data_IF_652654199646
#
_entry.id   IF_652654199646
#
_cell.length_a   1.000
_cell.length_b   1.000
_cell.length_c   1.000
_cell.angle_alpha   90.00
_cell.angle_beta   90.00
_cell.angle_gamma   90.00
#
_symmetry.space_group_name_H-M   'P 1'
#
loop_
_entity.id
_entity.type
_entity.pdbx_description
1 polymer ?
#
# COMPACT_ATOMS: atom_id res chain seq x y z
N UNK A 1 3.09 12.90 -0.37
CA UNK A 1 2.83 14.19 -0.01
C UNK A 1 1.65 13.95 0.51
N UNK A 2 1.43 15.36 0.76
CA UNK A 2 0.81 15.93 2.24
C UNK A 2 0.10 17.36 1.61
N UNK A 3 -0.58 17.42 2.43
CA UNK A 3 -1.02 18.83 2.78
C UNK A 3 -1.67 19.95 4.26
N UNK A 4 -0.34 20.25 4.78
CA UNK A 4 -0.13 20.93 5.85
C UNK A 4 -0.64 22.41 6.46
N UNK A 5 -1.86 22.24 7.33
CA UNK A 5 -2.35 23.57 7.48
C UNK A 5 -1.38 24.39 8.60
N UNK A 6 -0.59 25.24 8.60
CA UNK A 6 -0.10 26.04 9.47
C UNK A 6 -0.70 26.68 10.41
N UNK A 7 -1.49 26.61 11.68
CA UNK A 7 -2.43 27.61 12.29
C UNK A 7 -1.43 28.90 12.48
N UNK A 8 -2.36 30.18 12.34
CA UNK A 8 -1.62 31.21 12.97
C UNK A 8 -0.76 31.92 14.21
N UNK A 9 -1.90 30.71 15.25
CA UNK A 9 -1.42 30.83 16.45
C UNK A 9 -1.35 29.57 17.08
N UNK A 10 -1.05 29.41 18.39
CA UNK A 10 -1.31 28.01 19.01
C UNK A 10 -2.52 27.58 19.35
N UNK A 11 -3.32 26.71 18.97
CA UNK A 11 -4.66 26.63 18.85
C UNK A 11 -4.99 25.18 20.52
N UNK A 12 -6.02 25.50 21.32
CA UNK A 12 -6.12 25.20 22.34
C UNK A 12 -7.70 24.69 22.39
N UNK A 13 -7.67 23.48 22.38
CA UNK A 13 -9.71 23.19 21.91
C UNK A 13 -9.63 22.35 23.35
N UNK A 14 -10.95 22.20 23.45
CA UNK A 14 -11.62 20.91 24.62
C UNK A 14 -12.92 20.31 23.51
N UNK A 15 -12.88 21.03 22.65
CA UNK A 15 -14.42 20.43 21.87
C UNK A 15 -13.60 20.55 20.45
N UNK A 16 -14.02 19.34 19.63
CA UNK A 16 -13.80 19.57 18.21
C UNK A 16 -14.79 18.82 17.39
N UNK A 17 -14.92 19.29 15.98
CA UNK A 17 -16.48 18.74 15.12
C UNK A 17 -14.90 18.60 13.74
N UNK A 18 -14.90 17.04 13.44
CA UNK A 18 -14.02 17.07 12.75
C UNK A 18 -14.76 15.67 11.25
N UNK A 19 -14.55 16.24 9.84
CA UNK A 19 -15.35 15.39 9.23
C UNK A 19 -14.38 15.68 7.70
N UNK A 20 -14.25 14.58 7.07
CA UNK A 20 -14.18 14.22 5.92
C UNK A 20 -14.32 12.99 5.12
N UNK A 21 -14.33 12.80 4.14
CA UNK A 21 -14.18 11.52 3.24
C UNK A 21 -13.08 11.33 2.62
N UNK A 22 -12.49 10.34 2.55
CA UNK A 22 -11.43 9.20 1.91
C UNK A 22 -11.86 8.18 0.95
N UNK A 23 -11.22 7.92 0.53
CA UNK A 23 -11.08 6.52 -1.04
C UNK A 23 -9.66 5.51 -0.74
N UNK A 24 -9.54 4.90 -0.61
CA UNK A 24 -8.41 4.38 -0.63
C UNK A 24 -8.66 2.54 -0.82
N UNK A 25 -7.46 1.83 -1.45
CA UNK A 25 -7.25 0.71 -1.68
C UNK A 25 -6.37 -0.40 -0.67
N UNK A 26 -5.65 0.86 0.22
CA UNK A 26 -4.96 0.49 1.48
C UNK A 26 -5.53 0.14 2.49
N UNK A 27 -5.30 -0.85 3.15
CA UNK A 27 -5.94 -0.81 5.05
C UNK A 27 -5.38 -0.31 5.97
N UNK A 28 -4.60 0.47 5.66
CA UNK A 28 -3.50 1.71 6.85
C UNK A 28 -3.22 2.82 6.02
N UNK A 29 -3.34 4.02 7.03
CA UNK A 29 -2.29 5.29 6.61
C UNK A 29 -3.49 6.58 7.58
N UNK A 30 -2.50 7.59 7.45
CA UNK A 30 -2.54 8.84 7.71
C UNK A 30 -4.12 9.37 7.32
N UNK A 31 -5.12 9.64 7.51
CA UNK A 31 -6.35 10.74 7.19
C UNK A 31 -5.94 12.47 7.23
N UNK A 32 -6.13 12.10 8.86
CA UNK A 32 -5.55 13.53 9.52
C UNK A 32 -5.02 13.58 10.43
N UNK A 33 -4.10 14.24 11.02
CA UNK A 33 -3.81 14.38 12.63
C UNK A 33 -3.67 16.12 12.82
N UNK A 34 -4.19 16.43 13.78
CA UNK A 34 -3.17 17.41 14.59
C UNK A 34 -1.67 17.36 15.41
N UNK A 35 -0.93 18.52 15.33
CA UNK A 35 0.21 18.10 15.64
C UNK A 35 0.85 19.26 15.92
N UNK A 36 1.78 19.30 17.28
CA UNK A 36 2.32 20.08 18.10
C UNK A 36 3.80 20.41 17.71
N UNK A 37 4.63 21.48 18.15
CA UNK A 37 5.69 21.88 18.07
C UNK A 37 6.08 21.50 19.33
N UNK A 38 5.46 21.62 20.68
CA UNK A 38 5.65 21.11 21.57
C UNK A 38 5.46 19.81 22.65
N UNK A 39 4.36 19.21 22.01
CA UNK A 39 4.17 17.86 22.68
C UNK A 39 3.89 16.71 22.06
N UNK A 40 3.49 16.03 22.52
CA UNK A 40 2.84 14.83 21.75
C UNK A 40 1.63 14.54 21.32
N UNK A 41 0.55 15.67 21.76
CA UNK A 41 -0.75 16.27 21.96
C UNK A 41 -1.24 16.16 20.33
N UNK A 42 -2.26 14.91 20.22
CA UNK A 42 -3.00 14.99 18.75
C UNK A 42 -3.96 14.16 18.62
N UNK A 43 -5.18 14.85 17.90
CA UNK A 43 -6.28 14.16 17.44
C UNK A 43 -6.07 13.59 16.02
N UNK A 44 -6.17 12.31 15.98
CA UNK A 44 -5.41 11.94 14.61
C UNK A 44 -6.62 10.55 14.84
N UNK A 45 -7.28 10.73 13.01
CA UNK A 45 -7.66 9.55 12.40
C UNK A 45 -7.13 9.09 11.34
N UNK A 46 -6.76 7.77 11.39
CA UNK A 46 -6.05 7.05 10.22
C UNK A 46 -7.07 5.59 9.86
N UNK A 47 -6.27 4.91 8.86
CA UNK A 47 -7.08 3.31 8.46
C UNK A 47 -5.67 2.68 9.23
N UNK A 48 -6.50 1.52 10.36
CA UNK A 48 -5.59 0.90 10.77
C UNK A 48 -6.51 -0.71 10.53
N UNK A 49 -5.95 -1.52 9.76
CA UNK A 49 -6.21 -2.65 9.38
C UNK A 49 -7.74 -3.06 8.40
N UNK A 50 -8.20 -2.18 7.76
CA UNK A 50 -9.29 -1.53 7.18
C UNK A 50 -10.64 -1.14 7.90
N UNK A 51 -10.00 -0.35 9.31
CA UNK A 51 -11.01 0.08 10.19
C UNK A 51 -10.81 1.39 10.22
N UNK A 52 -11.17 2.51 10.46
CA UNK A 52 -10.88 4.03 11.23
C UNK A 52 -10.82 4.10 12.23
N UNK A 53 -9.30 4.20 12.87
CA UNK A 53 -8.67 4.67 13.99
C UNK A 53 -9.07 6.62 14.72
N UNK A 54 -9.88 6.82 15.57
CA UNK A 54 -9.43 7.82 16.65
C UNK A 54 -8.60 7.37 17.27
N UNK A 55 -7.62 8.52 17.51
CA UNK A 55 -6.41 7.84 18.35
C UNK A 55 -6.60 9.67 18.86
N UNK A 56 -6.59 10.19 20.77
CA UNK A 56 -6.81 10.96 21.10
C UNK A 56 -5.77 11.29 22.25
N UNK A 57 -4.29 11.55 22.08
CA UNK A 57 -3.14 11.42 23.21
C UNK A 57 -2.85 13.25 23.48
N UNK A 58 -2.78 13.35 24.64
CA UNK A 58 -2.42 14.53 25.37
C UNK A 58 -1.80 14.56 26.45
N UNK A 59 -0.72 15.09 26.65
CA UNK A 59 0.51 15.05 27.14
C UNK A 59 0.48 15.93 28.26
N UNK A 60 0.81 14.83 29.47
CA UNK A 60 0.23 15.02 30.62
C UNK A 60 1.37 15.71 31.38
N UNK A 61 2.83 15.79 30.46
CA UNK A 61 4.17 15.93 30.94
C UNK A 61 4.31 17.25 31.49
N UNK A 62 3.89 17.63 30.78
CA UNK A 62 3.67 19.55 31.54
C UNK A 62 2.82 19.97 32.72
N UNK A 63 1.76 19.53 32.78
CA UNK A 63 0.63 19.73 33.83
C UNK A 63 0.91 18.76 34.87
N UNK A 64 1.48 18.06 35.12
CA UNK A 64 1.95 17.25 36.91
C UNK A 64 0.33 16.46 36.76
N UNK A 65 -0.55 15.93 36.03
CA UNK A 65 -1.15 15.11 36.48
C UNK A 65 -1.34 13.81 36.72
N UNK A 66 -1.83 13.12 37.58
CA UNK A 66 -2.04 12.05 38.24
C UNK A 66 -1.65 10.79 37.36
N UNK A 67 -2.05 11.09 35.86
CA UNK A 67 -2.10 9.78 35.59
C UNK A 67 -2.07 10.66 34.13
N UNK A 68 -0.48 9.46 33.16
CA UNK A 68 -0.61 9.79 31.76
C UNK A 68 -1.12 8.18 31.99
N UNK A 69 -2.45 7.69 31.50
CA UNK A 69 -2.14 6.28 31.15
C UNK A 69 -1.83 5.71 29.11
N UNK A 70 -1.28 7.28 28.63
CA UNK A 70 -1.10 6.53 27.16
C UNK A 70 -2.29 7.31 26.16
N UNK A 71 -2.14 6.97 25.12
CA UNK A 71 -3.36 7.39 24.04
C UNK A 71 -4.32 6.39 23.67
N UNK A 72 -5.67 7.54 23.77
CA UNK A 72 -7.07 6.59 24.04
C UNK A 72 -7.40 6.76 22.69
N UNK A 73 -8.06 5.40 22.33
CA UNK A 73 -8.25 5.21 21.22
C UNK A 73 -9.73 4.45 20.87
N UNK A 74 -10.45 4.74 19.35
CA UNK A 74 -11.59 4.28 19.87
C UNK A 74 -11.83 3.62 17.41
N UNK A 75 -12.34 2.77 17.33
CA UNK A 75 -12.61 2.33 16.10
C UNK A 75 -13.90 2.06 15.78
N UNK A 76 -14.45 2.38 14.52
CA UNK A 76 -15.29 2.34 13.55
C UNK A 76 -15.62 1.87 11.74
N UNK A 77 -16.35 0.86 11.25
CA UNK A 77 -16.31 0.40 10.21
C UNK A 77 -15.24 -1.12 9.98
N UNK A 78 -15.04 -1.33 8.86
CA UNK A 78 -14.75 -2.47 8.31
C UNK A 78 -14.51 -2.44 6.88
N UNK A 79 -13.40 -3.09 6.46
CA UNK A 79 -13.06 -3.64 5.20
C UNK A 79 -13.31 -1.94 4.21
N UNK A 80 -12.79 -0.98 5.51
CA UNK A 80 -12.92 0.42 4.41
C UNK A 80 -11.94 0.83 3.52
N UNK A 81 -11.36 -0.32 2.75
CA UNK A 81 -9.82 -0.12 1.84
C UNK A 81 -10.80 -0.87 0.50
N UNK A 82 -12.06 -0.79 0.17
CA UNK A 82 -12.95 -0.82 -1.04
C UNK A 82 -12.51 -0.25 -2.25
N UNK A 83 -11.47 0.91 -2.26
CA UNK A 83 -11.77 1.94 -3.02
C UNK A 83 -13.01 2.72 -3.19
N UNK A 84 -14.01 2.53 -2.16
CA UNK A 84 -15.06 3.57 -2.51
C UNK A 84 -14.81 4.69 -1.68
N UNK A 85 -15.87 5.73 -1.73
CA UNK A 85 -16.23 6.92 -0.84
C UNK A 85 -16.64 6.49 0.34
N UNK A 86 -15.71 6.56 1.29
CA UNK A 86 -16.23 6.55 2.89
C UNK A 86 -16.39 8.09 3.62
N UNK A 87 -17.37 8.17 4.65
CA UNK A 87 -17.61 9.86 5.35
C UNK A 87 -17.41 9.41 6.68
N UNK A 88 -16.33 9.83 7.23
CA UNK A 88 -15.85 10.13 8.63
C UNK A 88 -16.58 11.07 9.39
N UNK A 89 -16.52 11.16 10.78
CA UNK A 89 -16.96 12.31 10.87
C UNK A 89 -16.40 12.32 12.60
N UNK A 90 -16.25 13.14 13.48
CA UNK A 90 -15.77 13.24 14.67
C UNK A 90 -16.13 14.08 15.52
N UNK A 91 -16.89 13.51 16.83
CA UNK A 91 -17.02 14.85 17.70
C UNK A 91 -16.69 14.19 19.29
N UNK A 92 -15.68 15.47 19.24
CA UNK A 92 -15.31 15.20 20.60
C UNK A 92 -15.85 16.52 21.58
N UNK A 93 -16.25 16.31 23.13
CA UNK A 93 -16.77 17.54 23.93
C UNK A 93 -15.65 16.65 25.36
N UNK A 94 -14.92 17.37 25.44
CA UNK A 94 -13.85 17.53 26.70
C UNK A 94 -13.29 15.65 26.81
N UNK A 95 -13.99 15.28 27.78
CA UNK A 95 -13.50 13.83 27.55
C UNK A 95 -14.43 12.66 26.73
N UNK A 96 -15.95 12.90 26.31
CA UNK A 96 -16.48 12.24 25.45
C UNK A 96 -15.91 12.38 23.79
N UNK A 97 -16.15 11.09 23.21
CA UNK A 97 -15.51 10.67 22.40
C UNK A 97 -16.79 10.13 21.29
N UNK A 98 -17.14 10.86 20.17
CA UNK A 98 -17.83 10.16 18.50
C UNK A 98 -17.42 10.12 17.67
N UNK A 99 -17.27 8.45 17.11
CA UNK A 99 -16.67 8.46 15.83
C UNK A 99 -17.30 7.77 14.93
N UNK A 100 -17.78 8.47 14.07
CA UNK A 100 -18.83 7.86 12.95
C UNK A 100 -18.10 7.75 11.77
N UNK A 101 -18.49 6.72 11.13
CA UNK A 101 -17.69 6.02 9.65
C UNK A 101 -19.16 5.80 9.25
N UNK A 102 -19.77 6.16 8.01
CA UNK A 102 -20.76 6.06 7.06
C UNK A 102 -21.88 6.11 8.56
N UNK A 103 -22.35 5.09 8.47
CA UNK A 103 -24.13 4.74 9.36
C UNK A 103 -23.28 4.30 10.99
N UNK A 104 -21.55 3.46 11.06
CA UNK A 104 -21.40 2.73 12.23
C UNK A 104 -21.14 3.74 12.44
N UNK A 105 -21.59 3.69 14.43
CA UNK A 105 -21.36 4.17 15.83
C UNK A 105 -20.61 4.03 16.24
N UNK A 106 -19.28 4.30 16.53
CA UNK A 106 -18.33 4.51 18.24
C UNK A 106 -18.58 5.68 19.18
N UNK A 107 -18.69 4.88 20.33
CA UNK A 107 -18.47 6.11 21.54
C UNK A 107 -17.68 5.52 22.53
N UNK A 108 -16.89 6.60 23.10
CA UNK A 108 -15.52 6.29 23.51
C UNK A 108 -15.65 7.41 24.67
N UNK A 109 -15.03 7.23 26.45
CA UNK A 109 -14.58 8.28 26.79
C UNK A 109 -13.19 8.32 27.68
N UNK A 110 -12.66 9.35 27.11
CA UNK A 110 -11.31 9.93 27.57
C UNK A 110 -10.97 9.37 29.09
N UNK A 111 -10.05 8.40 29.86
CA UNK A 111 -9.68 8.43 31.27
C UNK A 111 -8.57 9.62 31.28
N UNK A 112 -8.40 10.12 32.67
CA UNK A 112 -7.72 11.00 33.01
C UNK A 112 -8.60 12.57 32.85
N UNK A 113 -7.58 13.67 34.00
CA UNK A 113 -8.75 14.76 33.44
C UNK A 113 -8.25 15.71 33.23
N UNK A 114 -7.15 15.91 32.16
CA UNK A 114 -7.00 16.46 30.86
C UNK A 114 -7.67 16.52 30.03
N UNK A 115 -8.08 17.52 29.10
CA UNK A 115 -9.29 17.06 28.20
C UNK A 115 -8.72 18.58 27.19
N UNK A 116 -7.34 19.26 27.47
CA UNK A 116 -7.35 20.51 26.47
C UNK A 116 -5.98 19.86 25.43
N UNK A 117 -6.24 20.06 23.94
CA UNK A 117 -5.67 19.18 23.02
C UNK A 117 -4.94 20.96 22.59
N UNK A 118 -3.90 20.39 22.67
CA UNK A 118 -2.97 22.16 22.12
C UNK A 118 -2.05 21.44 20.43
N UNK A 119 -2.76 22.22 19.28
CA UNK A 119 -2.00 22.10 18.21
C UNK A 119 -1.36 23.26 17.27
N UNK A 120 -0.73 22.98 16.65
CA UNK A 120 -0.20 23.94 15.74
C UNK A 120 0.01 23.32 14.51
N UNK A 121 -0.52 22.55 13.70
CA UNK A 121 -0.67 22.18 12.69
C UNK A 121 -2.23 20.60 12.52
N UNK A 122 -2.98 20.93 11.25
CA UNK A 122 -3.75 20.22 10.87
C UNK A 122 -3.04 19.23 9.48
N UNK A 123 -2.34 17.76 9.37
CA UNK A 123 -1.89 17.28 8.38
C UNK A 123 -2.60 16.28 7.95
N UNK A 124 -2.61 16.08 7.04
CA UNK A 124 -3.10 14.86 5.79
C UNK A 124 -2.20 14.43 5.16
N UNK A 125 -2.52 12.93 4.85
CA UNK A 125 -1.10 12.31 3.71
C UNK A 125 -0.17 11.91 4.59
N UNK A 126 1.44 12.80 4.72
CA UNK A 126 2.27 12.61 5.72
C UNK A 126 2.10 13.58 7.05
N UNK A 127 2.04 13.13 8.11
CA UNK A 127 2.57 13.84 9.18
C UNK A 127 3.54 13.96 8.53
N UNK A 128 4.23 15.52 9.39
CA UNK A 128 5.35 16.02 8.82
C UNK A 128 6.11 16.77 10.46
N UNK A 129 5.24 16.72 11.19
CA UNK A 129 5.69 16.92 12.31
C UNK A 129 5.57 16.11 13.63
N UNK A 130 6.52 15.47 13.90
CA UNK A 130 6.82 14.47 14.36
C UNK A 130 7.78 14.60 15.81
N UNK A 131 8.34 15.36 16.35
CA UNK A 131 9.25 15.68 17.32
C UNK A 131 9.32 14.67 18.54
N UNK A 132 7.93 14.91 18.80
CA UNK A 132 7.63 13.84 20.55
C UNK A 132 6.56 12.72 20.08
N UNK A 133 6.40 12.33 18.75
CA UNK A 133 6.24 10.96 18.42
C UNK A 133 7.14 9.75 18.44
N UNK A 134 6.85 8.83 18.85
CA UNK A 134 7.96 8.00 18.96
C UNK A 134 7.39 6.77 17.64
N UNK A 135 5.94 6.81 17.20
CA UNK A 135 5.82 6.01 15.83
C UNK A 135 4.62 7.05 15.41
N UNK A 136 4.69 6.91 14.59
CA UNK A 136 4.35 7.58 12.96
C UNK A 136 3.49 6.91 12.13
N UNK A 137 2.00 7.24 12.12
CA UNK A 137 1.31 6.61 11.04
C UNK A 137 2.04 6.27 9.39
N UNK A 138 1.47 5.43 8.95
CA UNK A 138 2.03 5.32 7.05
C UNK A 138 1.41 6.43 6.77
N UNK A 139 2.27 6.93 5.69
CA UNK A 139 1.58 8.07 5.07
C UNK A 139 0.69 7.49 4.50
N UNK A 140 -0.63 8.04 3.52
CA UNK A 140 -1.90 7.62 2.90
C UNK A 140 -1.88 7.80 1.22
N UNK A 141 -2.17 6.58 0.48
CA UNK A 141 -2.47 6.59 -0.25
C UNK A 141 -3.73 6.56 -0.62
N UNK A 142 -4.65 7.42 -1.51
CA UNK A 142 -5.55 7.60 -1.63
C UNK A 142 -5.90 9.08 -2.25
N UNK A 143 -7.60 9.55 -2.00
CA UNK A 143 -7.93 10.78 -2.44
C UNK A 143 -8.32 11.22 -1.03
N UNK A 144 -8.87 12.27 -0.85
CA UNK A 144 -9.47 12.77 0.32
C UNK A 144 -10.19 13.83 -0.21
N UNK A 145 -11.61 14.46 0.50
CA UNK A 145 -12.54 14.94 0.06
C UNK A 145 -12.99 16.27 1.80
N UNK A 146 -13.38 17.43 1.19
CA UNK A 146 -14.15 17.58 2.63
C UNK A 146 -13.53 17.74 3.81
N UNK A 147 -12.61 17.98 4.01
CA UNK A 147 -11.99 18.03 5.50
C UNK A 147 -12.67 19.05 5.53
N UNK A 148 -13.24 18.92 7.12
CA UNK A 148 -13.84 20.06 7.64
C UNK A 148 -12.66 19.96 9.07
N UNK A 149 -12.63 20.72 9.90
CA UNK A 149 -12.64 21.07 11.20
C UNK A 149 -13.15 22.08 11.81
N UNK A 150 -13.73 22.80 12.94
CA UNK A 150 -14.58 23.21 13.95
C UNK A 150 -15.41 24.10 12.52
N UNK A 151 -15.92 24.25 11.47
CA UNK A 151 -17.06 24.69 10.67
C UNK A 151 -15.88 24.88 9.78
N UNK A 152 -14.42 25.17 9.43
CA UNK A 152 -13.61 25.79 8.42
C UNK A 152 -13.60 24.26 7.14
N UNK A 153 -13.09 24.37 5.79
CA UNK A 153 -13.29 23.49 4.78
C UNK A 153 -11.50 23.98 4.15
N UNK A 154 -10.97 23.14 4.90
CA UNK A 154 -9.60 23.53 4.83
C UNK A 154 -8.65 22.88 3.53
N UNK A 155 -9.37 22.01 2.52
CA UNK A 155 -8.85 21.38 1.38
C UNK A 155 -9.79 22.63 0.35
N UNK A 156 -10.75 23.49 0.45
CA UNK A 156 -10.92 24.08 -0.28
C UNK A 156 -10.84 25.65 -0.23
N UNK A 157 -10.50 26.37 0.88
CA UNK A 157 -9.75 27.54 1.69
C UNK A 157 -8.57 27.20 1.24
N UNK A 158 -7.35 26.16 0.98
CA UNK A 158 -6.15 25.94 0.36
C UNK A 158 -5.98 26.15 -0.79
N UNK A 159 -7.17 25.23 -1.46
CA UNK A 159 -7.36 25.44 -3.03
C UNK A 159 -7.74 26.79 -4.13
N UNK A 160 -8.40 27.53 -2.99
CA UNK A 160 -9.24 28.99 -3.76
C UNK A 160 -8.11 29.61 -2.78
N UNK A 161 -6.90 29.54 -2.51
CA UNK A 161 -6.18 30.52 -1.58
C UNK A 161 -6.62 31.14 -1.03
N UNK A 162 -7.82 31.09 -0.13
CA UNK A 162 -8.86 31.96 0.61
C UNK A 162 -7.74 32.09 2.17
N UNK A 163 -6.40 31.23 1.92
CA UNK A 163 -5.43 31.07 3.15
C UNK A 163 -3.98 30.82 2.40
N UNK A 164 -3.34 32.10 3.33
CA UNK A 164 -2.33 31.36 2.64
C UNK A 164 -1.22 30.51 3.27
N UNK A 165 -1.35 29.86 4.72
CA UNK A 165 -0.96 29.47 5.58
C UNK A 165 -1.24 27.71 5.18
N UNK A 166 -1.24 27.67 3.75
CA UNK A 166 -1.32 26.14 3.65
C UNK A 166 0.01 25.49 2.77
N UNK A 167 0.59 25.05 3.56
CA UNK A 167 1.91 23.86 2.55
C UNK A 167 1.60 22.77 1.99
N UNK A 168 1.12 23.06 0.48
CA UNK A 168 1.15 21.79 -0.43
C UNK A 168 1.95 21.46 -0.92
N UNK A 169 2.13 19.45 -1.23
CA UNK A 169 2.78 18.96 -2.22
C UNK A 169 1.69 17.80 -3.11
N UNK A 170 0.70 17.91 -2.10
CA UNK A 170 -0.28 16.68 -3.11
C UNK A 170 -0.98 17.13 -4.14
N UNK A 171 -1.63 16.78 -4.67
CA UNK A 171 -2.43 17.15 -6.77
C UNK A 171 -3.67 17.62 -5.84
N UNK A 172 -4.88 18.51 -6.33
CA UNK A 172 -5.99 18.43 -6.76
C UNK A 172 -6.34 17.52 -7.57
N UNK A 173 -7.49 17.11 -7.58
CA UNK A 173 -8.48 16.39 -8.12
C UNK A 173 -7.99 15.42 -8.60
N UNK A 174 -8.96 14.29 -9.13
CA UNK A 174 -9.30 12.96 -9.08
C UNK A 174 -8.33 12.01 -9.93
N UNK A 175 -7.54 11.48 -9.88
CA UNK A 175 -6.56 10.48 -10.65
C UNK A 175 -6.28 8.85 -10.04
N UNK A 176 -5.81 8.29 -11.60
CA UNK A 176 -5.25 6.85 -10.86
C UNK A 176 -3.96 7.37 -9.76
N UNK A 177 -3.76 6.88 -9.22
CA UNK A 177 -2.57 6.98 -8.20
C UNK A 177 -1.39 5.78 -8.23
N UNK A 178 -0.21 5.96 -9.11
CA UNK A 178 0.84 4.87 -8.99
C UNK A 178 1.90 5.65 -8.42
N UNK A 179 2.30 5.04 -6.92
CA UNK A 179 3.06 5.93 -5.91
C UNK A 179 4.75 4.72 -6.27
N UNK A 180 5.93 5.47 -6.78
CA UNK A 180 6.56 5.60 -6.29
C UNK A 180 7.38 3.77 -7.39
N UNK A 181 7.03 4.31 -8.82
CA UNK A 181 6.93 3.08 -9.21
C UNK A 181 8.45 2.50 -9.76
N UNK A 182 9.04 1.69 -9.52
CA UNK A 182 10.27 0.82 -9.58
C UNK A 182 10.29 -0.58 -10.60
N UNK A 183 11.13 -0.20 -11.75
CA UNK A 183 11.11 -1.50 -13.11
C UNK A 183 12.56 -1.87 -12.44
N UNK A 184 12.10 -3.62 -12.85
CA UNK A 184 13.20 -4.53 -12.40
C UNK A 184 13.46 -4.97 -14.34
N UNK A 185 14.44 -4.67 -14.33
CA UNK A 185 14.59 -5.39 -16.16
C UNK A 185 14.60 -6.27 -16.60
N UNK A 186 15.30 -7.25 -15.66
CA UNK A 186 15.68 -8.55 -16.19
C UNK A 186 14.99 -9.37 -15.15
N UNK A 187 14.72 -10.76 -15.97
CA UNK A 187 14.19 -12.04 -15.05
C UNK A 187 14.85 -12.34 -13.67
N UNK A 188 16.13 -12.01 -13.77
CA UNK A 188 17.51 -12.07 -12.29
C UNK A 188 17.77 -10.75 -11.98
N UNK A 189 16.95 -9.70 -11.95
CA UNK A 189 16.75 -8.61 -11.09
C UNK A 189 16.26 -8.52 -9.96
N UNK A 190 16.31 -8.28 -8.99
CA UNK A 190 15.91 -8.48 -7.64
C UNK A 190 16.48 -7.96 -5.99
N UNK A 191 15.35 -7.41 -5.69
CA UNK A 191 16.39 -6.78 -4.45
C UNK A 191 15.59 -7.38 -2.99
N UNK A 192 16.15 -7.15 -1.56
CA UNK A 192 16.30 -7.59 -0.56
C UNK A 192 15.43 -6.67 0.58
N UNK A 193 14.27 -6.81 1.32
CA UNK A 193 14.01 -5.85 2.44
C UNK A 193 14.17 -6.79 3.49
N UNK A 194 14.08 -5.65 4.83
CA UNK A 194 13.89 -6.47 5.88
C UNK A 194 12.42 -7.68 6.08
N UNK A 195 12.34 -8.39 7.16
CA UNK A 195 11.31 -9.07 7.26
C UNK A 195 10.21 -9.36 7.47
N UNK A 196 8.91 -9.42 6.13
CA UNK A 196 7.67 -9.10 6.54
C UNK A 196 6.65 -9.39 7.49
N UNK A 197 6.46 -8.63 8.20
CA UNK A 197 5.74 -8.40 9.61
C UNK A 197 4.23 -8.59 9.57
N UNK A 198 4.15 -9.94 9.44
CA UNK A 198 2.51 -10.35 9.04
C UNK A 198 1.93 -11.37 9.68
N UNK A 199 2.49 -11.47 11.32
CA UNK A 199 2.43 -12.75 12.72
C UNK A 199 0.70 -13.11 12.79
N UNK A 200 -0.34 -12.22 12.88
CA UNK A 200 -1.45 -12.49 13.39
C UNK A 200 -2.28 -12.15 11.96
N UNK A 201 -2.11 -11.04 11.51
CA UNK A 201 -2.92 -10.76 10.22
C UNK A 201 -1.80 -10.17 9.45
N UNK A 202 -2.65 -10.05 8.14
CA UNK A 202 -1.86 -9.39 6.88
C UNK A 202 -2.42 -8.26 5.97
N UNK A 203 -2.06 -7.55 5.54
CA UNK A 203 -2.27 -6.73 4.29
C UNK A 203 -1.55 -6.61 3.78
N UNK A 204 -1.27 -6.81 2.27
CA UNK A 204 -0.55 -6.59 1.45
C UNK A 204 -1.11 -6.07 0.03
N UNK A 205 -0.81 -4.87 -0.20
CA UNK A 205 -0.77 -4.32 -1.61
C UNK A 205 -0.14 -3.71 -2.40
N UNK A 206 0.30 -4.17 -3.66
CA UNK A 206 1.13 -3.12 -4.99
C UNK A 206 0.35 -3.36 -6.10
N UNK A 207 1.00 -2.66 -6.89
CA UNK A 207 0.37 -2.92 -8.23
C UNK A 207 1.79 -3.05 -9.25
N UNK A 208 1.25 -3.60 -10.17
CA UNK A 208 2.28 -4.24 -11.42
C UNK A 208 1.79 -4.05 -12.86
N UNK A 209 3.13 -4.10 -13.53
CA UNK A 209 2.61 -3.89 -15.10
C UNK A 209 3.99 -4.37 -15.57
N UNK A 210 3.54 -5.96 -16.75
CA UNK A 210 4.33 -6.77 -17.28
C UNK A 210 3.64 -6.95 -18.33
N UNK A 211 4.75 -7.68 -19.34
CA UNK A 211 4.71 -8.63 -20.49
C UNK A 211 5.29 -10.09 -20.55
N UNK A 212 5.86 -10.24 -19.44
CA UNK A 212 5.88 -11.60 -18.99
C UNK A 212 5.24 -12.82 -18.34
N UNK A 213 4.84 -13.56 -19.15
CA UNK A 213 3.62 -14.34 -18.26
C UNK A 213 3.84 -15.16 -16.97
N UNK A 214 5.24 -15.26 -16.88
CA UNK A 214 5.73 -15.88 -15.95
C UNK A 214 6.60 -15.07 -14.86
N UNK A 215 6.71 -15.14 -13.65
CA UNK A 215 7.98 -14.66 -12.65
C UNK A 215 7.39 -14.53 -11.40
N UNK A 216 8.56 -14.33 -10.46
CA UNK A 216 8.49 -14.42 -8.78
C UNK A 216 8.64 -13.09 -8.28
N UNK A 217 7.32 -12.37 -8.27
CA UNK A 217 6.94 -11.49 -7.18
C UNK A 217 7.45 -10.73 -5.84
N UNK A 218 6.85 -11.70 -5.12
CA UNK A 218 7.48 -11.61 -3.83
C UNK A 218 7.86 -12.81 -2.75
N UNK A 219 8.59 -12.95 -2.06
CA UNK A 219 9.13 -14.66 -1.07
C UNK A 219 9.52 -14.02 -0.28
N UNK A 220 8.96 -14.56 1.26
CA UNK A 220 10.07 -14.95 2.54
C UNK A 220 9.71 -16.27 3.00
N UNK A 221 10.93 -16.70 3.26
CA UNK A 221 10.75 -18.32 4.25
C UNK A 221 10.54 -17.56 5.60
N UNK A 222 10.01 -18.77 6.23
CA UNK A 222 9.64 -18.74 7.81
C UNK A 222 10.40 -19.74 8.72
N UNK A 223 10.24 -20.15 9.74
CA UNK A 223 10.50 -20.98 10.57
C UNK A 223 10.22 -22.36 10.72
N UNK A 224 10.94 -23.46 10.22
CA UNK A 224 10.06 -25.05 9.67
C UNK A 224 9.85 -24.62 7.89
N UNK A 225 8.84 -24.93 7.88
CA UNK A 225 8.26 -25.00 6.57
C UNK A 225 7.39 -23.58 6.34
N UNK A 226 7.28 -22.63 7.20
CA UNK A 226 6.30 -21.21 7.12
C UNK A 226 7.16 -20.37 5.50
N UNK A 227 6.25 -20.32 4.97
CA UNK A 227 6.80 -19.04 3.74
C UNK A 227 5.17 -18.36 3.27
N UNK A 228 5.40 -17.52 2.69
CA UNK A 228 5.27 -16.48 1.61
C UNK A 228 5.24 -16.58 0.30
N UNK A 229 4.87 -16.76 -0.60
CA UNK A 229 5.24 -16.30 -1.97
C UNK A 229 3.90 -15.66 -3.29
N UNK A 230 4.23 -14.66 -3.89
CA UNK A 230 3.78 -14.08 -4.67
C UNK A 230 4.36 -14.69 -5.87
N UNK A 231 3.82 -14.88 -7.07
CA UNK A 231 4.21 -15.38 -8.26
C UNK A 231 3.06 -14.86 -9.46
N UNK A 232 4.08 -14.62 -10.62
CA UNK A 232 2.65 -14.69 -11.86
C UNK A 232 3.21 -16.08 -12.48
N UNK A 233 2.06 -16.93 -12.87
CA UNK A 233 1.76 -17.91 -13.48
C UNK A 233 0.84 -17.71 -14.60
N UNK A 234 1.64 -18.12 -15.60
CA UNK A 234 0.72 -18.21 -16.89
C UNK A 234 -0.42 -16.78 -17.20
N UNK A 235 0.07 -15.59 -16.69
CA UNK A 235 -0.53 -14.42 -16.84
C UNK A 235 -1.19 -14.46 -15.52
N UNK A 236 -1.34 -15.48 -14.85
CA UNK A 236 -2.14 -15.57 -13.13
C UNK A 236 -1.84 -15.03 -12.13
N UNK A 237 -1.96 -14.32 -11.06
CA UNK A 237 -1.50 -14.30 -10.00
C UNK A 237 -1.81 -15.18 -9.07
N UNK A 238 -0.80 -15.99 -8.50
CA UNK A 238 -1.08 -17.04 -7.56
C UNK A 238 -0.40 -16.49 -6.03
N UNK A 239 -1.12 -17.14 -5.15
CA UNK A 239 -0.73 -16.44 -3.72
C UNK A 239 -0.11 -18.09 -2.93
N UNK A 240 0.88 -18.37 -2.78
CA UNK A 240 1.33 -19.83 -2.05
C UNK A 240 1.54 -19.65 -0.70
N UNK A 241 1.28 -20.56 0.13
CA UNK A 241 1.85 -20.20 1.91
C UNK A 241 1.48 -20.87 2.24
N UNK A 242 2.74 -21.64 3.33
CA UNK A 242 2.38 -22.49 4.80
C UNK A 242 2.48 -21.55 5.73
N UNK A 243 1.46 -22.10 6.79
CA UNK A 243 1.47 -21.57 8.38
C UNK A 243 2.05 -22.40 8.95
N UNK A 244 2.29 -23.63 8.73
CA UNK A 244 3.01 -25.01 9.34
C UNK A 244 1.74 -25.98 9.27
N UNK A 245 0.70 -26.12 8.56
CA UNK A 245 -0.02 -26.88 7.95
C UNK A 245 -0.01 -27.61 6.80
N UNK A 246 0.76 -27.10 5.60
CA UNK A 246 1.01 -27.73 4.36
C UNK A 246 1.06 -26.44 3.61
N UNK A 247 1.69 -26.56 2.42
CA UNK A 247 1.45 -24.99 1.35
C UNK A 247 -0.01 -25.10 0.94
N UNK A 248 -0.23 -24.29 0.97
CA UNK A 248 -1.86 -23.42 -0.08
C UNK A 248 -1.53 -22.68 -1.49
N UNK A 249 -2.71 -22.68 -2.60
CA UNK A 249 -2.43 -22.10 -3.02
C UNK A 249 -3.80 -21.22 -3.30
N UNK A 250 -3.81 -20.12 -3.87
CA UNK A 250 -4.90 -19.42 -3.80
C UNK A 250 -4.68 -18.56 -5.02
N UNK A 251 -5.68 -19.20 -6.40
CA UNK A 251 -4.95 -18.28 -7.47
C UNK A 251 -5.90 -17.39 -7.77
N UNK A 252 -5.39 -16.33 -8.49
CA UNK A 252 -6.37 -15.17 -8.66
C UNK A 252 -7.45 -15.53 -9.83
N UNK A 253 -8.61 -15.00 -10.01
CA UNK A 253 -9.48 -15.08 -10.95
C UNK A 253 -10.05 -14.10 -11.98
N UNK A 254 -8.70 -13.17 -12.39
CA UNK A 254 -8.79 -12.66 -13.19
C UNK A 254 -9.40 -12.99 -14.79
N UNK A 255 -10.49 -12.81 -16.07
CA UNK A 255 -10.99 -13.07 -16.64
C UNK A 255 -9.53 -13.25 -17.74
N UNK A 256 -8.55 -12.40 -17.94
CA UNK A 256 -7.25 -12.62 -19.38
C UNK A 256 -6.35 -12.65 -17.95
N UNK A 257 -5.19 -12.71 -18.58
CA UNK A 257 -4.07 -12.92 -18.34
C UNK A 257 -3.35 -11.15 -18.52
N UNK A 258 -2.69 -11.40 -17.32
CA UNK A 258 -2.58 -10.08 -16.64
C UNK A 258 -0.90 -9.68 -17.14
N UNK A 259 -0.67 -10.18 -18.25
CA UNK A 259 0.86 -10.01 -18.91
C UNK A 259 0.30 -9.11 -20.22
N UNK A 260 -0.65 -8.09 -19.90
CA UNK A 260 -1.03 -7.09 -21.13
C UNK A 260 -0.69 -5.97 -21.14
N UNK A 261 0.33 -5.45 -20.38
CA UNK A 261 1.02 -4.36 -19.89
C UNK A 261 0.48 -2.97 -19.43
N UNK A 262 -0.29 -3.76 -18.90
CA UNK A 262 -1.36 -2.47 -18.39
C UNK A 262 -1.11 -2.51 -16.54
N UNK A 263 -1.49 -1.42 -15.97
CA UNK A 263 -1.37 -2.05 -14.49
C UNK A 263 -2.57 -2.38 -13.87
N UNK A 264 -2.25 -3.50 -13.11
CA UNK A 264 -3.64 -4.44 -12.43
C UNK A 264 -3.01 -3.89 -10.73
N UNK A 265 -3.77 -3.70 -9.96
CA UNK A 265 -3.94 -3.90 -8.74
C UNK A 265 -3.98 -5.48 -7.63
N UNK A 266 -3.31 -5.44 -6.78
CA UNK A 266 -3.63 -7.05 -6.18
C UNK A 266 -3.26 -6.64 -4.65
N UNK A 267 -4.42 -7.10 -4.35
CA UNK A 267 -4.95 -6.92 -2.31
C UNK A 267 -4.39 -8.14 -1.93
N UNK A 268 -3.62 -8.71 -1.13
CA UNK A 268 -3.54 -9.97 -0.45
C UNK A 268 -3.77 -9.84 1.03
N UNK A 269 -5.03 -10.44 1.65
CA UNK A 269 -5.20 -10.05 3.04
C UNK A 269 -5.30 -11.48 3.55
N UNK A 270 -5.27 -11.47 4.98
CA UNK A 270 -5.06 -12.73 5.69
C UNK A 270 -5.87 -12.15 7.48
N UNK A 271 -7.29 -12.28 7.37
CA UNK A 271 -7.71 -11.46 8.99
C UNK A 271 -7.16 -12.92 10.13
N UNK A 272 -7.66 -12.18 11.17
CA UNK A 272 -7.71 -13.29 12.51
C UNK A 272 -8.29 -14.03 12.41
N UNK A 273 -9.45 -14.58 11.13
CA UNK A 273 -10.17 -15.87 11.31
C UNK A 273 -9.71 -16.79 10.65
N UNK A 274 -7.99 -16.28 9.88
CA UNK A 274 -7.78 -17.15 9.03
C UNK A 274 -8.24 -17.39 7.72
N UNK A 275 -9.25 -16.04 7.20
CA UNK A 275 -10.08 -16.10 6.02
C UNK A 275 -8.68 -15.08 5.28
N UNK A 276 -8.24 -15.84 4.25
CA UNK A 276 -7.60 -15.44 3.01
C UNK A 276 -8.05 -15.12 2.33
N UNK A 277 -7.82 -13.61 1.47
CA UNK A 277 -8.11 -13.04 -0.21
C UNK A 277 -7.14 -12.28 -0.88
N UNK A 278 -7.71 -13.14 -2.10
CA UNK A 278 -6.99 -12.41 -3.21
C UNK A 278 -7.68 -12.06 -3.99
N UNK A 279 -7.53 -10.56 -4.27
CA UNK A 279 -8.18 -9.23 -4.75
C UNK A 279 -7.24 -9.01 -6.37
N UNK A 280 -7.47 -9.13 -7.14
CA UNK A 280 -7.01 -8.85 -8.54
C UNK A 280 -7.96 -7.80 -9.33
N UNK A 281 -7.72 -6.40 -8.89
CA UNK A 281 -8.37 -5.63 -9.60
C UNK A 281 -9.74 -5.67 -9.00
N UNK A 282 -10.88 -5.98 -9.85
CA UNK A 282 -12.29 -5.92 -9.07
C UNK A 282 -12.63 -7.66 -8.90
N UNK A 283 -11.88 -8.40 -9.00
CA UNK A 283 -12.12 -9.75 -8.45
C UNK A 283 -11.48 -10.29 -7.90
N UNK A 284 -12.04 -10.93 -6.79
CA UNK A 284 -11.62 -11.58 -5.36
C UNK A 284 -12.11 -12.61 -5.09
N UNK A 285 -10.80 -13.44 -4.63
CA UNK A 285 -11.12 -15.19 -4.27
C UNK A 285 -11.05 -15.09 -2.68
N UNK A 286 -11.69 -15.98 -2.07
CA UNK A 286 -11.75 -15.72 -0.84
C UNK A 286 -11.56 -17.62 -0.36
N UNK A 287 -10.74 -18.10 0.90
CA UNK A 287 -10.53 -18.97 1.23
C UNK A 287 -9.90 -19.29 2.73
N UNK A 288 -10.83 -19.78 3.48
CA UNK A 288 -10.60 -20.15 4.97
C UNK A 288 -9.96 -21.48 5.54
N UNK A 289 -9.22 -20.87 6.03
CA UNK A 289 -7.63 -22.11 6.13
C UNK A 289 -7.88 -22.76 7.54
N UNK A 290 -8.35 -24.06 7.80
CA UNK A 290 -8.33 -24.49 9.14
C UNK A 290 -6.45 -25.00 9.87
N UNK A 291 -6.52 -24.39 11.18
CA UNK A 291 -5.55 -25.13 11.91
C UNK A 291 -4.60 -23.72 12.55
N UNK A 292 -3.43 -24.25 11.61
CA UNK A 292 -2.21 -22.83 12.01
C UNK A 292 -3.05 -21.97 11.33
N UNK A 293 -2.27 -20.73 12.39
CA UNK A 293 -2.88 -19.48 12.10
C UNK A 293 -1.80 -18.02 12.13
N UNK A 294 -0.57 -18.74 12.59
CA UNK A 294 0.56 -17.55 12.19
C UNK A 294 1.09 -18.29 11.63
N UNK A 295 1.94 -17.04 10.87
CA UNK A 295 3.06 -17.27 10.42
C UNK A 295 4.81 -16.23 10.17
N UNK A 296 5.20 -17.34 10.97
CA UNK A 296 6.29 -16.92 11.98
C UNK A 296 7.16 -16.92 10.62
N UNK A 297 7.89 -15.75 9.79
CA UNK A 297 9.08 -15.65 8.91
C UNK A 297 10.09 -14.98 9.66
N UNK A 298 11.11 -15.72 8.89
CA UNK A 298 12.14 -15.33 8.94
C UNK A 298 13.11 -14.87 7.76
N UNK A 299 14.46 -14.28 8.31
CA UNK A 299 15.28 -14.14 7.02
C UNK A 299 14.90 -12.41 6.17
N UNK A 300 15.41 -12.61 5.44
CA UNK A 300 14.82 -11.54 3.89
C UNK A 300 13.66 -11.70 3.37
N UNK A 301 13.10 -10.55 3.07
CA UNK A 301 12.06 -10.53 1.87
C UNK A 301 12.88 -10.04 1.26
N UNK A 302 12.29 -11.06 -0.21
CA UNK A 302 12.76 -11.16 -1.56
C UNK A 302 11.80 -10.38 -1.89
N UNK A 303 11.79 -9.60 -3.32
CA UNK A 303 11.20 -8.42 -4.29
C UNK A 303 11.81 -8.95 -5.86
N UNK A 304 10.70 -9.21 -6.59
CA UNK A 304 10.75 -9.52 -8.45
C UNK A 304 11.70 -10.36 -8.44
N UNK A 305 12.44 -11.51 -7.77
CA UNK A 305 13.30 -12.65 -7.42
C UNK A 305 13.95 -12.91 -6.45
N UNK A 306 15.08 -14.08 -6.99
CA UNK A 306 15.22 -14.87 -5.83
C UNK A 306 17.01 -14.90 -6.58
N UNK A 307 17.71 -15.25 -5.11
CA UNK A 307 18.93 -15.96 -5.92
C UNK A 307 19.31 -16.94 -6.76
N UNK A 308 19.86 -17.13 -7.87
CA UNK A 308 20.23 -17.70 -8.38
C UNK A 308 19.79 -19.52 -8.05
N UNK A 309 20.86 -19.80 -7.12
CA UNK A 309 20.48 -21.59 -6.55
C UNK A 309 19.06 -21.29 -5.49
N UNK A 310 18.56 -20.89 -5.19
CA UNK A 310 16.86 -20.81 -4.76
C UNK A 310 16.25 -21.40 -5.45
N UNK A 311 16.20 -20.82 -6.81
CA UNK A 311 14.92 -21.24 -7.42
C UNK A 311 14.99 -22.82 -7.42
N UNK A 312 15.94 -23.61 -7.08
CA UNK A 312 16.16 -25.13 -7.00
C UNK A 312 15.62 -25.49 -6.08
N UNK A 313 15.20 -25.24 -5.11
CA UNK A 313 14.53 -25.42 -3.48
C UNK A 313 14.01 -24.95 -3.41
N UNK A 314 12.53 -24.46 -4.10
CA UNK A 314 11.63 -23.75 -3.77
C UNK A 314 10.23 -24.56 -3.20
N UNK A 315 9.84 -24.27 -2.13
CA UNK A 315 8.30 -24.74 -1.67
C UNK A 315 7.71 -25.60 -2.34
N UNK A 316 6.79 -26.37 -2.07
CA UNK A 316 6.25 -27.74 -3.21
C UNK A 316 4.62 -26.18 -3.36
N UNK A 317 4.08 -25.89 -4.71
CA UNK A 317 3.44 -25.69 -5.19
C UNK A 317 3.71 -23.88 -5.85
N UNK A 318 4.63 -23.98 -5.31
CA UNK A 318 5.29 -22.49 -6.03
C UNK A 318 6.31 -22.86 -7.45
N UNK A 319 5.43 -22.11 -8.99
CA UNK A 319 5.64 -22.75 -10.32
C UNK A 319 7.16 -21.81 -10.98
N UNK A 320 7.03 -20.63 -10.51
CA UNK A 320 8.24 -20.28 -10.75
C UNK A 320 9.73 -20.62 -10.89
N UNK A 321 10.38 -20.25 -11.74
CA UNK A 321 11.75 -20.53 -11.99
C UNK A 321 12.63 -19.57 -12.34
N UNK A 322 11.59 -18.44 -12.61
CA UNK A 322 12.62 -16.96 -13.16
C UNK A 322 12.19 -15.87 -12.01
N UNK A 323 12.58 -14.74 -11.96
CA UNK A 323 12.09 -13.70 -11.50
C UNK A 323 11.07 -13.23 -12.07
N UNK A 324 10.20 -11.96 -11.79
CA UNK A 324 9.37 -11.08 -12.10
C UNK A 324 10.63 -9.56 -13.15
N UNK A 325 9.82 -9.64 -14.63
CA UNK A 325 10.30 -8.33 -14.94
C UNK A 325 9.37 -7.66 -15.13
N UNK A 326 9.17 -6.28 -15.10
CA UNK A 326 8.48 -5.48 -15.10
C UNK A 326 8.54 -4.17 -14.27
N UNK A 327 7.45 -3.73 -13.85
CA UNK A 327 7.37 -2.66 -12.64
C UNK A 327 6.50 -3.46 -11.70
N UNK A 328 7.00 -2.52 -10.70
CA UNK A 328 6.26 -3.09 -9.35
C UNK A 328 5.56 -1.65 -8.59
N UNK A 329 4.79 -1.02 -8.20
CA UNK A 329 4.58 0.33 -7.36
C UNK A 329 3.45 0.16 -6.35
N UNK A 330 3.04 1.29 -5.17
CA UNK A 330 2.77 1.23 -4.40
C UNK A 330 2.53 -0.11 -3.47
N UNK A 331 3.53 -0.29 -3.48
CA UNK A 331 4.32 -1.34 -2.59
C UNK A 331 3.80 -1.04 -1.12
N UNK A 332 2.55 -1.81 -0.04
CA UNK A 332 2.40 -1.71 1.09
C UNK A 332 2.40 -3.30 1.61
N UNK A 333 3.91 -3.34 2.46
CA UNK A 333 3.99 -4.80 3.60
C UNK A 333 2.96 -4.51 4.92
N UNK A 334 2.12 -4.92 4.79
CA UNK A 334 1.47 -4.59 6.20
C UNK A 334 1.71 -3.29 7.07
N UNK A 335 1.56 -2.03 6.05
CA UNK A 335 0.83 -0.75 6.68
C UNK A 335 2.50 0.17 6.47
N UNK A 336 3.78 -0.96 6.09
CA UNK A 336 4.69 -0.24 6.11
C UNK A 336 4.78 0.26 4.08
N UNK A 337 5.11 1.26 4.01
CA UNK A 337 5.66 1.79 2.80
C UNK A 337 6.97 1.86 2.36
N UNK A 338 7.72 0.85 2.07
CA UNK A 338 9.38 0.62 1.74
C UNK A 338 9.60 1.84 0.26
N UNK A 339 10.63 2.50 0.53
CA UNK A 339 10.99 2.81 -0.64
C UNK A 339 12.04 1.48 -1.07
N UNK A 340 11.62 1.02 -2.61
CA UNK A 340 11.95 -0.37 -2.63
C UNK A 340 13.83 -0.16 -3.06
N UNK A 341 14.03 1.14 -3.65
CA UNK A 341 15.50 1.24 -3.82
C UNK A 341 16.25 1.61 -2.43
N UNK A 342 15.79 2.42 -2.02
CA UNK A 342 16.52 3.38 -0.69
C UNK A 342 16.32 2.35 0.46
N UNK A 343 15.86 1.91 1.05
CA UNK A 343 15.20 0.70 2.03
C UNK A 343 15.34 -0.85 1.98
N UNK A 344 16.69 -1.23 0.43
CA UNK A 344 17.06 -2.35 0.40
C UNK A 344 17.98 -2.47 0.76
N UNK A 345 18.14 -3.70 1.22
CA UNK A 345 19.36 -4.87 2.07
C UNK A 345 19.97 -4.73 1.19
N UNK A 346 20.05 -5.33 0.02
CA UNK A 346 20.02 -5.84 -0.71
C UNK A 346 20.18 -5.99 -2.29
N UNK A 347 20.65 -5.56 -3.32
CA UNK A 347 20.16 -5.35 -5.20
C UNK A 347 21.06 -6.24 -6.02
N UNK A 348 20.24 -7.20 -6.75
CA UNK A 348 21.13 -7.64 -7.41
C UNK A 348 20.18 -7.02 -9.14
N UNK A 349 20.94 -6.99 -10.28
CA UNK A 349 20.47 -6.77 -10.93
C UNK A 349 20.15 -5.28 -11.81
N UNK A 350 19.36 -5.08 -12.43
CA UNK A 350 19.00 -3.58 -13.40
C UNK A 350 18.20 -3.35 -12.48
N UNK A 351 17.95 -2.15 -11.81
CA UNK A 351 16.44 -1.97 -10.91
C UNK A 351 16.62 -0.16 -10.86
N UNK A 352 15.56 -0.07 -11.57
CA UNK A 352 15.28 1.33 -11.93
C UNK A 352 14.43 2.53 -11.35
N UNK A 353 14.25 3.67 -11.08
CA UNK A 353 13.17 4.03 -11.23
C UNK A 353 12.41 4.46 -11.82
N UNK A 354 10.97 4.74 -11.62
CA UNK A 354 9.93 4.89 -12.68
C UNK A 354 9.87 4.03 -13.61
N UNK A 355 8.63 3.87 -14.24
CA UNK A 355 7.80 2.94 -15.16
C UNK A 355 7.77 3.76 -16.52
N UNK A 356 8.83 3.40 -17.32
CA UNK A 356 8.23 4.04 -19.06
C UNK A 356 8.16 2.43 -19.62
N UNK A 357 7.20 1.27 -19.27
CA UNK A 357 6.95 0.29 -19.73
C UNK A 357 8.22 -0.28 -20.48
N UNK A 358 7.88 -1.25 -21.87
CA UNK A 358 8.95 -1.49 -22.35
C UNK A 358 9.43 -0.63 -23.26
N UNK A 359 11.11 -1.03 -23.64
CA UNK A 359 11.82 0.30 -24.18
C UNK A 359 11.26 0.81 -25.57
N UNK A 360 10.84 -0.02 -26.28
CA UNK A 360 9.94 0.07 -27.65
C UNK A 360 8.92 -0.83 -27.90
N UNK A 361 7.40 -0.41 -28.26
CA UNK A 361 6.22 -1.06 -28.29
C UNK A 361 6.35 -1.46 -29.98
N UNK A 362 5.62 -2.47 -30.40
CA UNK A 362 5.40 -2.94 -31.53
C UNK A 362 4.54 -1.99 -31.94
N UNK A 363 4.45 -1.96 -33.60
CA UNK A 363 4.24 -0.38 -34.44
C UNK A 363 3.55 -1.56 -35.34
N UNK A 364 2.91 -1.32 -36.55
CA UNK A 364 2.49 -1.57 -37.60
C UNK A 364 3.61 -1.92 -38.65
N UNK A 365 4.48 -1.27 -39.04
CA UNK A 365 5.93 -1.13 -39.26
C UNK A 365 6.88 -1.97 -38.40
N UNK A 366 6.75 -2.37 -37.14
CA UNK A 366 7.74 -3.43 -36.37
C UNK A 366 8.18 -4.18 -37.29
N UNK A 367 7.39 -4.99 -37.91
CA UNK A 367 7.93 -6.54 -38.47
C UNK A 367 7.45 -6.34 -40.10
N UNK A 368 8.53 -6.86 -40.89
CA UNK A 368 8.08 -6.52 -42.32
C UNK A 368 7.73 -7.80 -42.97
N UNK A 369 7.52 -8.00 -43.99
CA UNK A 369 6.71 -8.87 -44.71
C UNK A 369 5.15 -10.02 -44.22
N UNK A 370 4.90 -9.33 -43.36
CA UNK A 370 3.42 -9.64 -42.54
C UNK A 370 4.36 -10.85 -41.35
N UNK A 371 5.42 -10.78 -40.88
CA UNK A 371 5.60 -10.98 -39.72
C UNK A 371 4.92 -10.45 -38.26
N UNK A 372 4.59 -11.44 -37.46
CA UNK A 372 3.64 -11.14 -36.06
C UNK A 372 4.40 -10.36 -35.10
N UNK A 373 4.24 -9.15 -35.04
CA UNK A 373 4.71 -8.67 -34.22
C UNK A 373 4.76 -8.77 -32.26
N UNK A 374 5.66 -9.49 -31.68
CA UNK A 374 5.13 -9.89 -30.18
C UNK A 374 6.38 -9.09 -29.57
N UNK A 375 4.99 -8.60 -28.46
CA UNK A 375 5.52 -7.23 -27.58
C UNK A 375 6.31 -8.49 -26.24
N UNK A 376 7.57 -7.18 -26.03
CA UNK A 376 8.67 -8.27 -24.70
C UNK A 376 8.85 -6.79 -23.79
N UNK A 377 9.51 -7.30 -22.60
CA UNK A 377 9.58 -6.17 -21.82
C UNK A 377 10.94 -5.59 -22.06
N UNK A 378 11.52 -6.10 -22.41
CA UNK A 378 13.08 -5.24 -23.19
C UNK A 378 13.05 -5.06 -25.16
N UNK A 379 11.85 -4.90 -24.87
CA UNK A 379 11.46 -4.30 -26.70
C UNK A 379 10.10 -4.96 -27.54
N UNK A 380 10.72 -5.54 -28.60
CA UNK A 380 9.52 -6.70 -29.15
C UNK A 380 10.49 -7.72 -30.20
N UNK A 381 10.05 -8.60 -30.57
CA UNK A 381 10.19 -9.51 -31.54
C UNK A 381 9.78 -9.67 -32.50
N UNK A 382 9.88 -10.27 -33.82
CA UNK A 382 8.89 -10.58 -34.88
C UNK A 382 9.11 -12.25 -35.15
N UNK A 383 8.07 -12.55 -35.07
CA UNK A 383 7.42 -14.24 -35.59
C UNK A 383 7.78 -13.94 -37.24
N UNK A 384 8.54 -14.77 -37.60
CA UNK A 384 8.75 -14.27 -38.86
C UNK A 384 8.32 -16.08 -39.23
N UNK A 385 8.07 -16.97 -39.19
CA UNK A 385 7.73 -18.57 -39.07
C UNK A 385 6.54 -18.49 -40.14
N UNK A 386 5.83 -18.01 -40.39
CA UNK A 386 4.56 -17.95 -41.54
C UNK A 386 5.23 -16.77 -42.82
N UNK A 387 6.27 -16.30 -42.48
CA UNK A 387 6.84 -15.70 -43.58
C UNK A 387 8.05 -16.17 -44.36
N UNK A 388 8.18 -15.95 -45.46
CA UNK A 388 10.06 -16.76 -46.57
C UNK A 388 11.05 -15.88 -46.16
N UNK A 389 10.56 -14.88 -44.89
CA UNK A 389 11.90 -14.39 -44.26
C UNK A 389 12.66 -14.90 -42.95
N UNK A 390 13.58 -14.45 -42.49
CA UNK A 390 14.31 -15.11 -41.33
C UNK A 390 15.37 -13.64 -40.98
N UNK A 391 15.81 -13.25 -39.69
CA UNK A 391 16.00 -12.04 -39.77
C UNK A 391 15.45 -11.61 -38.22
N UNK A 392 16.10 -10.29 -37.44
CA UNK A 392 14.70 -10.02 -36.48
C UNK A 392 13.41 -9.01 -36.57
N UNK A 393 13.52 -9.09 -37.96
CA UNK A 393 12.50 -7.85 -37.99
C UNK A 393 11.52 -8.95 -39.56
N UNK A 394 11.93 -9.89 -40.06
CA UNK A 394 11.69 -10.98 -41.11
C UNK A 394 11.72 -10.02 -42.37
N UNK A 395 13.21 -9.85 -42.56
CA UNK A 395 13.60 -8.45 -43.41
C UNK A 395 14.75 -9.33 -44.68
N UNK A 396 15.32 -10.34 -44.03
CA UNK A 396 16.64 -11.00 -44.70
C UNK A 396 16.00 -12.41 -45.43
N UNK A 397 16.08 -12.40 -46.53
CA UNK A 397 15.94 -13.48 -47.62
C UNK A 397 16.86 -14.56 -46.99
N UNK A 398 16.27 -15.91 -47.14
CA UNK A 398 16.92 -16.98 -47.08
C UNK A 398 17.90 -17.12 -48.86
#
# INVERSE_FOLDING_TARGET
>A
MYLKIVMPWIMHTEAEDVSLRFMSQRAYGLLVATTSRESADTLRLELDGGRVKLTVNLDCIRINCNSSKGPETIYAGQKLNDNDWHTVRVVRRGKNLKLMVDEVTAEGQMLGDHTRLEFHNIETGIMTERRFISVAPSSFIGHLQSLMFNGMMYIDLCKNGDIEYCEINARFGMRSIIADPVTFKTKNSYLTLATLQAYTSMHLFFQFKTTSPDGFILFNSGDGNDFIAVELVKGYIHYVFDLGNGPNVIKGNSEKALSDNQWHNVVITRDNSNTHTLKVDARSVTQIINGAKNLDLKGVLYIAGLAQGMYNNLPKLVASRDGFQGCLASVDLNGRLPDLIHDALHRSGQIERGCEGPSTTCQEDSCTNYGICIQQWEGYTCDCSMTSYSGSQCNDRE
#
